data_IF_915610645257
#
_entry.id   IF_915610645257
#
_cell.length_a   1.000
_cell.length_b   1.000
_cell.length_c   1.000
_cell.angle_alpha   90.00
_cell.angle_beta   90.00
_cell.angle_gamma   90.00
#
_symmetry.space_group_name_H-M   'P 1'
#
loop_
_entity.id
_entity.type
_entity.pdbx_description
1 polymer ?
#
# COMPACT_ATOMS: atom_id res chain seq x y z
N UNK A 1 -3.46 3.70 27.76
CA UNK A 1 -2.82 2.68 27.29
C UNK A 1 -2.69 3.21 25.49
N UNK A 2 -1.66 3.60 24.86
CA UNK A 2 -1.69 4.39 23.83
C UNK A 2 -1.19 2.94 22.89
N UNK A 3 -2.26 2.52 21.99
CA UNK A 3 -2.32 1.29 21.44
C UNK A 3 -1.46 1.80 20.09
N UNK A 4 -0.10 1.65 20.02
CA UNK A 4 0.52 1.99 18.60
C UNK A 4 0.53 1.06 17.70
N UNK A 5 -1.27 1.82 16.97
CA UNK A 5 -1.82 1.11 15.92
C UNK A 5 -1.00 0.55 14.49
N UNK A 6 -0.45 -0.81 14.78
CA UNK A 6 0.22 -1.32 13.46
C UNK A 6 -0.79 -1.20 12.54
N UNK A 7 -1.05 -0.04 11.37
CA UNK A 7 -1.41 -0.25 10.86
C UNK A 7 -1.14 -0.60 9.12
N UNK A 8 -1.21 -2.08 9.60
CA UNK A 8 -0.51 -2.98 8.16
C UNK A 8 -1.39 -2.52 7.26
N UNK A 9 -1.46 -3.16 6.30
CA UNK A 9 -2.06 -3.29 5.39
C UNK A 9 -1.44 -4.44 4.54
N UNK A 10 -2.69 -4.87 3.87
CA UNK A 10 -1.68 -6.19 2.94
C UNK A 10 -2.29 -5.74 0.92
N UNK A 11 -1.89 -5.60 0.27
CA UNK A 11 -2.45 -5.75 -1.19
C UNK A 11 -2.02 -7.11 -1.79
N UNK A 12 -3.15 -7.62 -2.27
CA UNK A 12 -3.33 -8.87 -3.11
C UNK A 12 -4.19 -8.88 -3.93
N UNK A 13 -3.32 -9.87 -4.73
CA UNK A 13 -4.10 -9.68 -6.11
C UNK A 13 -4.88 -11.28 -6.15
N UNK A 14 -5.76 -11.55 -6.58
CA UNK A 14 -6.27 -12.99 -7.27
C UNK A 14 -7.04 -13.02 -8.55
N UNK A 15 -6.74 -14.70 -8.94
CA UNK A 15 -7.14 -14.59 -10.82
C UNK A 15 -8.83 -14.52 -10.64
N UNK A 16 -9.07 -13.83 -12.07
CA UNK A 16 -10.60 -14.18 -11.95
C UNK A 16 -10.53 -15.34 -12.40
N UNK A 17 -11.21 -16.32 -11.59
CA UNK A 17 -11.30 -17.84 -11.80
C UNK A 17 -13.12 -18.00 -12.90
N UNK A 18 -13.90 -17.13 -12.42
CA UNK A 18 -14.72 -16.94 -13.50
C UNK A 18 -15.13 -15.35 -13.88
N UNK A 19 -15.52 -14.72 -12.84
CA UNK A 19 -15.77 -13.14 -12.82
C UNK A 19 -14.81 -12.37 -11.71
N UNK A 20 -14.23 -11.43 -12.00
CA UNK A 20 -14.13 -10.11 -11.07
C UNK A 20 -14.99 -9.65 -9.76
N UNK A 21 -16.14 -10.30 -10.01
CA UNK A 21 -17.16 -9.61 -8.72
C UNK A 21 -17.15 -11.10 -7.90
N UNK A 22 -17.30 -12.12 -8.59
CA UNK A 22 -17.33 -13.63 -7.75
C UNK A 22 -16.29 -13.80 -7.08
N UNK A 23 -15.02 -13.52 -7.63
CA UNK A 23 -13.85 -13.51 -6.69
C UNK A 23 -13.41 -12.78 -5.24
N UNK A 24 -14.24 -11.24 -5.89
CA UNK A 24 -14.17 -11.03 -4.78
C UNK A 24 -15.16 -11.14 -3.66
N UNK A 25 -16.34 -11.38 -4.30
CA UNK A 25 -17.43 -12.14 -2.87
C UNK A 25 -17.14 -13.30 -2.62
N UNK A 26 -16.57 -14.01 -3.08
CA UNK A 26 -15.57 -15.62 -2.23
C UNK A 26 -14.48 -15.31 -1.06
N UNK A 27 -14.00 -14.09 -1.62
CA UNK A 27 -12.62 -13.50 -1.04
C UNK A 27 -13.93 -12.58 0.19
N UNK A 28 -14.77 -12.05 0.31
CA UNK A 28 -14.87 -11.19 1.28
C UNK A 28 -15.81 -12.00 1.94
N UNK A 29 -16.65 -12.96 1.69
CA UNK A 29 -16.83 -14.23 2.59
C UNK A 29 -16.35 -14.39 3.70
N UNK A 30 -15.34 -15.53 2.57
CA UNK A 30 -13.96 -15.91 3.09
C UNK A 30 -13.42 -15.18 4.55
N UNK A 31 -13.52 -13.78 4.57
CA UNK A 31 -12.41 -12.90 5.25
C UNK A 31 -13.26 -12.13 6.08
N UNK A 32 -14.56 -11.96 5.44
CA UNK A 32 -15.77 -10.98 6.22
C UNK A 32 -15.12 -10.72 8.19
N UNK A 33 -15.06 -11.48 8.96
CA UNK A 33 -14.40 -11.33 10.43
C UNK A 33 -13.33 -11.41 10.54
N UNK A 34 -11.92 -11.84 9.60
CA UNK A 34 -10.50 -11.38 9.58
C UNK A 34 -9.96 -10.10 9.00
N UNK A 35 -10.54 -9.62 8.33
CA UNK A 35 -9.95 -8.18 7.79
C UNK A 35 -11.14 -7.26 6.79
N UNK A 36 -10.49 -5.68 7.19
CA UNK A 36 -11.48 -4.70 6.27
C UNK A 36 -11.08 -4.85 4.94
N UNK A 37 -11.78 -5.33 4.04
CA UNK A 37 -11.66 -5.38 2.59
C UNK A 37 -11.72 -4.21 1.68
N UNK A 38 -11.04 -3.65 0.79
CA UNK A 38 -11.60 -2.66 -0.23
C UNK A 38 -10.68 -2.88 -1.65
N UNK A 39 -11.49 -2.83 -2.41
CA UNK A 39 -11.19 -2.57 -3.93
C UNK A 39 -10.61 -1.54 -4.50
N UNK A 40 -9.30 -2.21 -5.12
CA UNK A 40 -8.17 -1.15 -5.71
C UNK A 40 -8.43 -1.27 -7.22
N UNK A 41 -8.58 -0.30 -7.97
CA UNK A 41 -9.28 -0.34 -8.83
C UNK A 41 -7.80 0.30 -9.94
N UNK A 42 -7.33 -1.04 -10.38
CA UNK A 42 -5.96 -0.41 -11.67
C UNK A 42 -7.32 0.01 -13.08
N UNK A 43 -6.05 1.33 -13.55
CA UNK A 43 -6.68 1.92 -14.81
C UNK A 43 -5.71 1.11 -15.78
N UNK A 44 -6.74 0.67 -16.57
CA UNK A 44 -6.12 0.51 -17.90
C UNK A 44 -4.65 0.89 -18.47
N UNK A 45 -3.29 -0.43 -18.38
CA UNK A 45 -2.05 -0.25 -18.62
C UNK A 45 -2.10 -1.05 -20.01
N UNK A 46 -1.38 -0.49 -21.03
CA UNK A 46 -0.50 -0.69 -21.78
C UNK A 46 0.50 -1.80 -21.36
N UNK A 47 -0.06 -3.26 -21.58
CA UNK A 47 0.97 -4.37 -21.65
C UNK A 47 2.28 -4.09 -23.22
N UNK A 48 3.56 -4.56 -22.69
CA UNK A 48 4.46 -4.32 -23.89
C UNK A 48 4.85 -6.24 -23.97
N UNK A 49 5.62 -6.17 -24.73
CA UNK A 49 6.08 -7.46 -24.87
C UNK A 49 6.50 -8.32 -23.39
N UNK A 50 6.45 -10.00 -23.07
CA UNK A 50 6.95 -10.25 -21.99
C UNK A 50 8.33 -10.01 -21.41
N UNK A 51 9.37 -9.75 -22.61
CA UNK A 51 10.27 -9.57 -22.03
C UNK A 51 10.98 -8.14 -21.22
N UNK A 52 9.86 -6.77 -22.04
CA UNK A 52 9.56 -5.85 -21.59
C UNK A 52 8.78 -5.50 -20.16
N UNK A 53 8.57 -6.80 -19.37
CA UNK A 53 7.35 -7.23 -18.54
C UNK A 53 7.98 -7.16 -17.25
N UNK A 54 9.17 -8.62 -17.21
CA UNK A 54 10.04 -9.00 -17.16
C UNK A 54 11.20 -7.91 -16.54
N UNK A 55 11.42 -6.87 -17.68
CA UNK A 55 12.44 -5.91 -16.66
C UNK A 55 11.96 -4.60 -16.35
N UNK A 56 10.52 -4.67 -16.45
CA UNK A 56 9.92 -3.46 -15.65
C UNK A 56 9.64 -4.13 -14.39
N UNK A 57 9.21 -5.22 -14.32
CA UNK A 57 9.05 -5.90 -13.13
C UNK A 57 10.15 -5.74 -11.89
N UNK A 58 11.40 -6.10 -12.39
CA UNK A 58 12.50 -5.96 -11.71
C UNK A 58 12.81 -4.19 -11.40
N UNK A 59 12.41 -3.31 -12.80
CA UNK A 59 12.37 -1.91 -11.95
C UNK A 59 11.61 -1.15 -11.09
N UNK A 60 10.32 -2.10 -11.11
CA UNK A 60 9.27 -1.99 -10.35
C UNK A 60 9.50 -1.78 -8.66
N UNK A 61 10.08 -3.29 -8.82
CA UNK A 61 10.87 -3.31 -7.07
C UNK A 61 12.02 -2.44 -6.73
N UNK A 62 12.86 -2.04 -7.73
CA UNK A 62 14.24 -0.91 -7.40
C UNK A 62 12.92 0.37 -6.68
N UNK A 63 12.44 0.73 -7.41
CA UNK A 63 11.49 1.86 -7.54
C UNK A 63 10.41 1.60 -6.24
N UNK A 64 9.83 1.24 -5.39
CA UNK A 64 9.68 0.60 -4.37
C UNK A 64 10.61 1.17 -3.50
N UNK A 65 11.45 0.11 -3.61
CA UNK A 65 12.43 0.09 -2.42
C UNK A 65 13.21 1.25 -2.04
N UNK A 66 13.39 2.03 -3.25
CA UNK A 66 13.45 3.72 -3.08
C UNK A 66 12.56 4.49 -3.20
N UNK A 67 11.05 4.65 -3.09
CA UNK A 67 9.98 4.76 -2.45
C UNK A 67 10.05 5.23 -1.11
N UNK A 68 10.04 4.12 -0.85
CA UNK A 68 9.86 3.75 1.06
C UNK A 68 10.85 4.14 1.67
N UNK A 69 12.06 4.13 1.31
CA UNK A 69 13.22 4.78 1.68
C UNK A 69 13.06 5.84 2.05
N UNK A 70 13.17 6.46 0.73
CA UNK A 70 12.63 8.00 0.83
C UNK A 70 11.96 8.50 1.70
N UNK A 71 10.15 7.84 1.91
CA UNK A 71 9.32 8.49 2.53
C UNK A 71 9.74 8.21 3.96
N UNK A 72 10.26 7.43 3.94
CA UNK A 72 10.77 7.05 5.70
C UNK A 72 11.58 7.98 6.07
N UNK A 73 12.67 8.65 5.62
CA UNK A 73 13.71 9.28 5.47
C UNK A 73 12.79 11.13 5.31
N UNK A 74 11.73 11.16 4.95
CA UNK A 74 11.14 12.45 5.31
C UNK A 74 10.62 12.21 6.74
N UNK A 75 9.61 11.28 6.82
CA UNK A 75 9.10 11.24 7.99
C UNK A 75 10.20 11.25 9.20
N UNK A 76 11.29 10.56 9.04
CA UNK A 76 12.10 10.84 10.49
C UNK A 76 12.50 12.36 10.32
N UNK A 77 13.18 12.94 9.02
CA UNK A 77 13.49 14.29 8.97
C UNK A 77 12.09 15.37 9.76
N UNK A 78 10.72 14.88 9.47
CA UNK A 78 9.82 16.31 10.19
C UNK A 78 9.75 15.12 11.31
N UNK A 79 10.17 14.23 11.89
CA UNK A 79 9.90 14.16 13.47
C UNK A 79 10.96 14.33 14.23
N UNK A 80 12.15 14.96 13.84
CA UNK A 80 13.44 15.71 13.83
C UNK A 80 13.07 17.06 14.09
N UNK A 81 12.24 17.73 13.48
CA UNK A 81 11.63 19.19 13.14
C UNK A 81 10.87 19.04 14.13
N UNK A 82 9.78 18.20 14.16
CA UNK A 82 9.23 18.49 15.16
C UNK A 82 9.02 18.04 16.38
N UNK A 83 9.96 17.98 17.17
CA UNK A 83 10.35 17.62 18.34
C UNK A 83 9.85 17.57 19.53
N UNK A 84 9.05 18.89 19.98
CA UNK A 84 8.74 19.63 20.42
C UNK A 84 7.54 19.80 20.56
N UNK A 85 6.86 19.63 19.27
CA UNK A 85 5.29 19.40 18.69
C UNK A 85 4.99 18.05 17.55
N UNK A 86 4.94 17.36 18.23
CA UNK A 86 5.24 15.67 18.38
C UNK A 86 3.65 15.01 17.61
N UNK A 87 2.56 16.13 18.48
CA UNK A 87 0.72 16.39 18.25
C UNK A 87 0.91 16.77 16.94
N UNK A 88 1.55 17.76 16.59
CA UNK A 88 1.28 18.07 14.44
C UNK A 88 2.23 17.28 13.70
N UNK A 89 3.10 16.48 13.86
CA UNK A 89 3.37 15.53 13.11
C UNK A 89 2.68 14.69 12.58
N UNK A 90 1.62 14.31 13.11
CA UNK A 90 0.36 13.32 12.02
C UNK A 90 -0.61 14.44 11.84
N UNK A 91 -0.64 15.85 11.77
CA UNK A 91 -1.53 16.91 10.62
C UNK A 91 -0.17 16.88 9.53
N UNK A 92 0.25 17.05 9.65
CA UNK A 92 1.45 17.10 8.55
C UNK A 92 1.54 16.39 7.33
N UNK A 93 1.84 14.67 8.09
CA UNK A 93 1.56 13.43 7.29
C UNK A 93 0.11 13.22 6.73
N UNK A 94 -0.31 14.11 5.87
CA UNK A 94 -1.58 13.82 5.04
C UNK A 94 -1.10 13.96 3.52
N UNK A 95 -1.64 13.07 3.14
CA UNK A 95 -1.88 12.60 1.79
C UNK A 95 -3.38 13.23 0.70
N UNK A 96 -3.70 13.83 0.19
CA UNK A 96 -4.86 13.97 -0.62
C UNK A 96 -5.64 14.23 0.12
N UNK A 97 -5.34 15.25 1.57
CA UNK A 97 -6.04 15.42 2.83
C UNK A 97 -6.53 13.82 3.42
N UNK A 98 -5.61 13.06 3.30
CA UNK A 98 -6.58 11.88 4.15
C UNK A 98 -5.04 11.11 4.92
N UNK A 99 -4.91 10.65 6.06
CA UNK A 99 -4.05 10.08 6.45
C UNK A 99 -3.11 8.54 5.82
N UNK A 100 -1.55 9.01 5.59
CA UNK A 100 -1.18 7.54 5.16
C UNK A 100 -1.11 6.40 6.22
N UNK A 101 -1.56 4.89 5.32
CA UNK A 101 -1.67 4.28 6.54
C UNK A 101 0.08 3.17 5.60
N UNK A 102 0.33 2.52 6.15
CA UNK A 102 1.65 1.98 6.09
C UNK A 102 1.16 0.19 5.41
N UNK A 103 1.85 0.54 3.96
CA UNK A 103 1.27 -1.15 3.34
C UNK A 103 3.01 -1.93 3.49
N UNK A 104 2.55 -2.83 3.58
CA UNK A 104 3.32 -4.05 2.83
C UNK A 104 3.26 -4.57 1.61
N UNK A 105 3.80 -4.87 0.81
CA UNK A 105 3.38 -5.49 -0.20
C UNK A 105 4.10 -7.13 -0.15
N UNK A 106 3.11 -7.92 -0.69
CA UNK A 106 3.51 -9.77 -0.71
C UNK A 106 3.33 -9.81 -2.28
N UNK A 107 4.38 -9.49 -2.70
CA UNK A 107 4.74 -10.49 -3.86
C UNK A 107 5.02 -11.67 -3.65
N UNK A 108 4.40 -12.64 -4.19
CA UNK A 108 4.70 -14.09 -4.52
C UNK A 108 4.90 -14.19 -5.53
#
# INVERSE_FOLDING_TARGET
MSTSSNNELWLISAPGESTPLETWDRLQQTTQNLSVNSKFNIPDLKVGTLDQLVGLSDDLAKLDTAAEQTTRKLVQYFSEVLEEERNKLQENLVIGNTRFKRTKLFQR
#
